data_IF_317734960188
#
_entry.id   IF_317734960188
#
_cell.length_a   1.000
_cell.length_b   1.000
_cell.length_c   1.000
_cell.angle_alpha   90.00
_cell.angle_beta   90.00
_cell.angle_gamma   90.00
#
_symmetry.space_group_name_H-M   'P 1'
#
loop_
_entity.id
_entity.type
_entity.pdbx_description
1 polymer ?
#
# COMPACT_ATOMS: atom_id res chain seq x y z
N UNK A 1 -36.28 77.15 1.81
CA UNK A 1 -36.09 76.16 3.00
C UNK A 1 -35.19 75.09 3.01
N UNK A 2 -34.74 74.92 4.17
CA UNK A 2 -33.60 74.17 4.43
C UNK A 2 -33.35 73.04 3.67
N UNK A 3 -31.55 73.35 3.53
CA UNK A 3 -30.54 72.21 3.09
C UNK A 3 -29.89 70.94 4.07
N UNK A 4 -29.99 70.29 3.86
CA UNK A 4 -28.93 69.37 4.33
C UNK A 4 -28.64 68.80 5.67
N UNK A 5 -28.79 67.42 5.76
CA UNK A 5 -27.97 66.89 6.48
C UNK A 5 -27.83 65.27 5.99
N UNK A 6 -26.31 65.35 5.88
CA UNK A 6 -25.44 63.35 5.71
C UNK A 6 -26.09 62.61 6.49
N UNK A 7 -25.87 61.40 5.82
CA UNK A 7 -25.45 60.06 6.87
C UNK A 7 -25.09 59.19 5.45
N UNK A 8 -23.16 59.81 6.33
CA UNK A 8 -22.23 59.09 5.48
C UNK A 8 -22.89 57.56 6.25
N UNK A 9 -22.92 56.64 5.71
CA UNK A 9 -22.25 54.93 5.97
C UNK A 9 -21.27 54.35 4.96
N UNK A 10 -20.25 53.92 5.62
CA UNK A 10 -19.21 53.38 5.18
C UNK A 10 -19.70 52.28 4.52
N UNK A 11 -19.04 52.01 3.94
CA UNK A 11 -19.08 50.51 2.62
C UNK A 11 -17.85 49.77 3.17
N UNK A 12 -17.99 48.78 3.68
CA UNK A 12 -17.36 47.69 4.54
C UNK A 12 -17.35 46.93 3.21
N UNK A 13 -16.20 47.48 2.40
CA UNK A 13 -16.17 46.34 1.13
C UNK A 13 -15.41 45.36 1.73
N UNK A 14 -16.48 43.72 1.96
CA UNK A 14 -16.40 42.55 2.33
C UNK A 14 -15.85 42.09 0.72
N UNK A 15 -14.40 41.76 0.40
CA UNK A 15 -13.87 41.31 -0.85
C UNK A 15 -13.07 40.16 -0.34
N UNK A 16 -13.64 38.99 -0.80
CA UNK A 16 -12.90 37.83 -1.20
C UNK A 16 -12.57 36.59 -0.24
N UNK A 17 -13.07 35.21 -0.30
CA UNK A 17 -12.81 34.36 -0.10
C UNK A 17 -13.41 33.39 -0.65
N UNK A 18 -14.36 33.52 -1.75
CA UNK A 18 -14.51 32.29 -2.43
C UNK A 18 -13.55 31.62 -2.96
N UNK A 19 -12.78 30.75 -2.03
CA UNK A 19 -12.23 29.81 -2.94
C UNK A 19 -13.50 28.74 -3.46
N UNK A 20 -12.86 28.71 -4.51
CA UNK A 20 -13.63 27.19 -5.23
C UNK A 20 -13.17 26.15 -5.32
N UNK A 21 -13.63 25.85 -4.45
CA UNK A 21 -14.26 24.27 -4.11
C UNK A 21 -14.05 23.31 -5.03
N UNK A 22 -13.12 23.21 -6.08
CA UNK A 22 -12.86 22.15 -6.91
C UNK A 22 -13.45 20.91 -6.44
N UNK A 23 -14.96 20.92 -6.21
CA UNK A 23 -15.29 19.30 -6.29
C UNK A 23 -15.20 18.63 -7.42
N UNK A 24 -14.52 17.46 -7.91
CA UNK A 24 -14.15 16.07 -8.80
C UNK A 24 -15.23 16.48 -8.86
N UNK A 25 -15.24 16.81 -10.81
CA UNK A 25 -16.64 16.57 -11.43
C UNK A 25 -15.65 15.52 -12.47
N UNK A 26 -15.31 14.15 -12.22
CA UNK A 26 -14.92 12.84 -12.15
C UNK A 26 -15.11 11.93 -11.57
N UNK A 27 -15.80 11.18 -12.53
CA UNK A 27 -16.41 9.58 -11.70
C UNK A 27 -17.80 9.26 -10.69
N UNK A 28 -19.00 9.92 -11.76
CA UNK A 28 -19.96 9.11 -11.53
C UNK A 28 -20.48 9.25 -12.68
N UNK A 29 -20.44 8.37 -13.77
CA UNK A 29 -21.10 8.22 -14.94
C UNK A 29 -22.67 7.23 -15.02
N UNK A 30 -23.52 7.43 -15.46
CA UNK A 30 -24.93 7.76 -14.93
C UNK A 30 -25.41 6.27 -15.74
N UNK A 31 -24.19 5.55 -16.40
CA UNK A 31 -24.60 3.66 -16.45
C UNK A 31 -25.05 3.13 -15.39
N UNK A 32 -26.30 2.41 -15.35
CA UNK A 32 -26.15 1.54 -14.40
C UNK A 32 -25.70 1.10 -13.26
N UNK A 33 -26.13 1.46 -11.79
CA UNK A 33 -25.13 1.29 -10.58
C UNK A 33 -25.45 0.14 -10.16
N UNK A 34 -24.39 -1.01 -10.45
CA UNK A 34 -24.41 -2.73 -9.89
C UNK A 34 -23.72 -2.43 -8.35
N UNK A 35 -24.93 -2.68 -7.58
CA UNK A 35 -24.13 -2.62 -6.23
C UNK A 35 -23.26 -4.25 -6.04
N UNK A 36 -23.54 -4.98 -6.79
CA UNK A 36 -22.93 -6.52 -6.70
C UNK A 36 -21.30 -5.88 -7.64
N UNK A 37 -21.00 -4.80 -7.75
CA UNK A 37 -19.74 -4.14 -8.29
C UNK A 37 -18.70 -3.57 -7.20
N UNK A 38 -19.90 -2.94 -6.12
CA UNK A 38 -19.29 -1.79 -5.63
C UNK A 38 -18.25 -1.94 -4.56
N UNK A 39 -17.48 -1.69 -3.91
CA UNK A 39 -16.02 -2.24 -3.42
C UNK A 39 -15.43 -3.11 -3.58
N UNK A 40 -15.51 -4.07 -4.91
CA UNK A 40 -14.80 -5.13 -5.56
C UNK A 40 -15.04 -5.26 -6.73
N UNK A 41 -15.15 -3.73 -7.56
CA UNK A 41 -14.86 -3.25 -8.64
C UNK A 41 -13.51 -3.15 -9.20
N UNK A 42 -12.82 -3.12 -10.24
CA UNK A 42 -12.56 -2.77 -11.28
C UNK A 42 -12.45 -0.77 -11.20
N UNK A 43 -11.10 0.06 -10.44
CA UNK A 43 -11.24 1.13 -10.21
C UNK A 43 -11.92 1.69 -8.83
N UNK A 44 -11.70 0.42 -7.59
CA UNK A 44 -11.64 0.83 -6.61
C UNK A 44 -10.39 1.72 -5.89
N UNK A 45 -10.47 3.22 -5.21
CA UNK A 45 -8.93 3.91 -5.19
C UNK A 45 -8.16 3.09 -4.61
N UNK A 46 -8.17 2.21 -3.28
CA UNK A 46 -7.24 1.38 -2.34
C UNK A 46 -8.12 0.39 -1.67
N UNK A 47 -7.56 -0.43 -1.32
CA UNK A 47 -7.86 -1.33 0.09
C UNK A 47 -6.75 -1.36 0.99
N UNK A 48 -7.64 -1.08 2.55
CA UNK A 48 -6.94 -0.79 3.45
C UNK A 48 -7.23 -1.97 4.31
N UNK A 49 -5.37 -2.99 4.83
CA UNK A 49 -5.83 -3.76 5.82
C UNK A 49 -5.43 -3.44 7.05
N UNK A 50 -6.03 -3.70 8.02
CA UNK A 50 -5.71 -3.66 9.69
C UNK A 50 -4.76 -4.77 10.10
N UNK A 51 -3.69 -5.41 10.69
CA UNK A 51 -2.68 -6.47 11.08
C UNK A 51 -2.32 -6.13 12.60
N UNK A 52 -3.59 -6.44 13.53
CA UNK A 52 -2.71 -6.38 14.77
C UNK A 52 -2.56 -7.46 15.58
N UNK A 53 -1.20 -7.02 16.17
CA UNK A 53 -0.68 -8.33 16.53
C UNK A 53 -1.01 -8.47 18.55
N UNK A 54 -1.31 -9.07 18.73
CA UNK A 54 -2.13 -9.49 20.05
C UNK A 54 -0.86 -9.84 21.62
N UNK A 55 -0.03 -10.29 20.74
CA UNK A 55 1.19 -10.48 21.30
C UNK A 55 1.91 -9.12 22.12
N UNK A 56 1.73 -8.19 21.62
CA UNK A 56 1.93 -6.62 21.98
C UNK A 56 1.00 -5.91 22.67
N UNK A 57 -0.26 -6.10 22.94
CA UNK A 57 -0.98 -5.30 23.50
C UNK A 57 -1.48 -5.99 24.74
N UNK A 58 -1.77 -5.23 25.78
CA UNK A 58 -2.79 -6.01 26.81
C UNK A 58 -4.38 -6.00 26.61
N UNK A 59 -5.09 -7.20 26.99
CA UNK A 59 -6.25 -6.86 26.98
C UNK A 59 -6.96 -5.83 27.29
N UNK A 60 -6.91 -4.51 28.26
CA UNK A 60 -7.57 -3.59 28.81
C UNK A 60 -7.06 -2.01 28.35
N UNK A 61 -6.00 -1.91 27.33
CA UNK A 61 -5.47 -1.00 27.12
C UNK A 61 -6.21 -0.83 25.46
N UNK A 62 -6.61 0.56 25.68
CA UNK A 62 -7.41 1.30 24.36
C UNK A 62 -6.80 2.16 23.91
N UNK A 63 -5.81 2.65 24.14
CA UNK A 63 -5.15 3.74 23.79
C UNK A 63 -4.24 3.39 22.12
N UNK A 64 -3.75 2.08 21.90
CA UNK A 64 -3.40 1.99 20.23
C UNK A 64 -4.66 1.93 19.50
N UNK A 65 -6.03 1.07 19.86
CA UNK A 65 -7.12 1.50 19.67
C UNK A 65 -7.72 2.41 19.35
N UNK A 66 -7.51 3.56 20.48
CA UNK A 66 -7.88 4.73 20.03
C UNK A 66 -7.32 5.83 18.74
N UNK A 67 -5.53 5.73 19.48
CA UNK A 67 -4.93 5.90 17.69
C UNK A 67 -5.13 5.46 16.34
N UNK A 68 -5.76 3.85 16.29
CA UNK A 68 -5.83 4.04 14.34
C UNK A 68 -7.69 4.27 14.61
N UNK A 69 -8.32 4.77 15.81
CA UNK A 69 -9.51 4.97 15.34
C UNK A 69 -9.83 6.47 15.05
N UNK A 70 -8.72 7.40 15.37
CA UNK A 70 -8.51 8.68 15.27
C UNK A 70 -7.99 9.28 13.67
N UNK A 71 -6.97 8.27 13.47
CA UNK A 71 -6.17 8.46 12.01
C UNK A 71 -7.04 7.86 11.05
N UNK A 72 -6.90 6.71 11.07
CA UNK A 72 -7.32 5.95 9.54
C UNK A 72 -8.97 6.61 9.30
N UNK A 73 -9.90 7.00 9.95
CA UNK A 73 -11.48 6.77 9.55
C UNK A 73 -11.58 8.32 8.93
N UNK A 74 -10.72 9.45 9.26
CA UNK A 74 -10.53 10.30 7.80
C UNK A 74 -10.32 10.25 7.10
N UNK A 75 -9.29 9.35 6.60
CA UNK A 75 -8.44 9.66 5.49
C UNK A 75 -8.67 7.98 4.24
N UNK A 76 -10.07 7.77 4.99
CA UNK A 76 -10.95 6.65 3.92
C UNK A 76 -11.74 7.34 3.19
N UNK A 77 -11.36 6.54 1.49
CA UNK A 77 -11.87 6.87 0.38
C UNK A 77 -13.00 6.31 -0.12
N UNK A 78 -14.35 6.87 -0.55
CA UNK A 78 -15.33 6.10 -1.78
C UNK A 78 -14.68 4.74 -1.88
N UNK A 79 -15.61 3.50 -1.77
CA UNK A 79 -15.86 2.25 -2.17
C UNK A 79 -14.26 1.80 -1.65
N UNK A 80 -13.64 2.07 -0.71
CA UNK A 80 -12.29 1.41 0.03
C UNK A 80 -12.96 0.10 0.64
N UNK A 81 -12.20 -1.26 -0.08
CA UNK A 81 -12.39 -1.90 1.39
C UNK A 81 -11.45 -1.94 2.22
N UNK A 82 -12.29 -2.30 3.69
CA UNK A 82 -11.20 -1.88 5.14
C UNK A 82 -11.71 -3.48 5.94
N UNK A 83 -10.40 -4.15 5.53
CA UNK A 83 -10.54 -5.47 6.40
C UNK A 83 -9.51 -5.14 7.71
N UNK A 84 -9.95 -6.03 8.74
CA UNK A 84 -9.09 -5.81 10.49
C UNK A 84 -8.91 -7.55 10.56
N UNK A 85 -7.44 -7.89 10.77
CA UNK A 85 -6.91 -9.20 11.00
C UNK A 85 -6.03 -9.02 12.27
N UNK A 86 -6.28 -10.53 13.51
CA UNK A 86 -5.20 -10.23 14.36
C UNK A 86 -4.74 -11.77 14.79
N UNK A 87 -3.25 -11.38 14.97
CA UNK A 87 -2.71 -12.24 15.28
C UNK A 87 -2.62 -12.89 16.77
N UNK A 88 -3.36 -14.29 16.87
CA UNK A 88 -3.29 -14.67 17.80
C UNK A 88 -1.80 -15.19 18.92
N UNK A 89 -1.93 -15.51 20.19
CA UNK A 89 -0.76 -15.51 21.11
C UNK A 89 0.03 -16.73 20.28
N UNK A 90 -0.87 -17.52 20.08
CA UNK A 90 -0.23 -19.28 19.21
C UNK A 90 0.44 -19.08 17.88
N UNK A 91 0.08 -17.44 17.53
CA UNK A 91 1.07 -17.74 15.89
C UNK A 91 -0.06 -17.61 14.61
N UNK A 92 -1.23 -18.07 15.43
CA UNK A 92 -2.15 -18.04 13.76
C UNK A 92 -3.21 -16.46 14.10
N UNK A 93 -3.13 -16.32 12.39
CA UNK A 93 -4.04 -15.39 12.05
C UNK A 93 -5.48 -15.50 12.35
N UNK A 94 -6.94 -14.39 12.13
CA UNK A 94 -7.67 -14.31 12.51
C UNK A 94 -8.24 -13.45 12.06
N UNK A 95 -9.41 -13.20 11.12
CA UNK A 95 -10.07 -12.88 10.35
C UNK A 95 -11.39 -11.62 11.52
N UNK A 96 -10.95 -10.96 11.40
CA UNK A 96 -12.55 -9.93 12.55
C UNK A 96 -13.44 -9.69 11.53
N UNK A 97 -13.16 -8.36 11.15
CA UNK A 97 -14.27 -8.28 9.44
C UNK A 97 -13.56 -7.56 8.29
N UNK A 98 -14.03 -7.48 7.39
CA UNK A 98 -13.94 -6.97 6.18
C UNK A 98 -15.67 -6.52 5.68
N UNK A 99 -15.05 -4.72 5.57
CA UNK A 99 -16.51 -3.74 4.90
C UNK A 99 -15.99 -3.28 3.63
N UNK A 100 -16.86 -2.86 3.37
CA UNK A 100 -16.78 -1.18 1.94
C UNK A 100 -17.10 -0.01 2.69
N UNK A 101 -16.55 1.16 2.63
CA UNK A 101 -16.69 2.23 2.56
C UNK A 101 -17.15 3.31 1.61
N UNK A 102 -18.74 3.92 1.35
CA UNK A 102 -19.61 3.43 2.10
C UNK A 102 -20.19 2.04 2.06
N UNK A 103 -20.70 2.03 3.01
CA UNK A 103 -21.59 0.27 2.95
C UNK A 103 -22.91 0.66 1.95
N UNK A 104 -22.90 0.07 0.71
CA UNK A 104 -23.81 -0.09 -0.45
C UNK A 104 -25.31 -0.35 -0.04
N UNK A 105 -25.88 -0.90 1.07
CA UNK A 105 -27.13 -1.26 1.57
C UNK A 105 -27.43 0.04 2.01
N UNK A 106 -26.56 1.20 2.24
CA UNK A 106 -27.37 2.38 2.42
C UNK A 106 -27.31 3.36 1.34
N UNK A 107 -27.02 3.00 -0.08
CA UNK A 107 -27.03 3.41 -0.97
C UNK A 107 -28.28 2.77 -1.97
N UNK A 108 -28.91 1.88 -1.77
CA UNK A 108 -30.15 0.81 -2.20
C UNK A 108 -31.20 1.71 -1.76
N UNK A 109 -31.59 1.67 -0.08
CA UNK A 109 -32.54 2.38 0.07
C UNK A 109 -32.71 3.58 0.37
N UNK A 110 -32.06 4.30 -0.23
CA UNK A 110 -32.39 6.01 -0.77
C UNK A 110 -32.30 6.55 -1.99
N UNK A 111 -31.47 6.12 -2.57
CA UNK A 111 -30.90 6.62 -4.25
C UNK A 111 -29.87 7.45 -3.73
N UNK A 112 -28.54 7.26 -4.72
CA UNK A 112 -27.31 8.13 -5.10
C UNK A 112 -28.17 8.62 -5.93
N UNK A 113 -28.78 8.86 -6.45
CA UNK A 113 -29.54 9.98 -7.46
C UNK A 113 -30.49 10.98 -6.72
N UNK A 114 -30.78 10.90 -5.37
CA UNK A 114 -31.49 11.68 -4.26
C UNK A 114 -30.55 12.23 -3.06
N UNK A 115 -30.09 11.56 -2.74
CA UNK A 115 -29.07 11.89 -1.42
C UNK A 115 -27.74 12.52 -1.97
N UNK A 116 -27.28 13.76 -1.20
CA UNK A 116 -25.97 14.28 -1.55
C UNK A 116 -24.89 13.09 -1.70
N UNK A 117 -23.57 13.08 -1.94
CA UNK A 117 -22.97 12.16 -1.52
C UNK A 117 -21.86 12.78 -0.17
N UNK A 118 -21.72 13.76 -0.06
CA UNK A 118 -21.33 13.69 1.33
C UNK A 118 -22.44 13.48 2.38
N UNK A 119 -23.58 13.74 2.40
CA UNK A 119 -24.60 12.92 3.58
C UNK A 119 -24.29 11.32 3.49
N UNK A 120 -24.11 10.77 2.55
CA UNK A 120 -23.61 9.16 2.52
C UNK A 120 -23.12 9.33 3.07
N UNK A 121 -21.79 9.83 3.18
CA UNK A 121 -20.40 9.42 3.60
C UNK A 121 -20.60 10.07 4.91
N UNK A 122 -21.49 10.87 5.76
CA UNK A 122 -21.63 11.02 6.71
C UNK A 122 -22.02 10.42 7.66
N UNK A 123 -23.33 10.08 7.13
CA UNK A 123 -24.31 8.87 7.72
C UNK A 123 -23.48 7.62 8.20
N UNK A 124 -23.28 7.04 6.83
CA UNK A 124 -22.23 5.64 7.45
C UNK A 124 -21.27 5.88 8.30
N UNK A 125 -20.03 6.56 8.07
CA UNK A 125 -19.35 6.75 9.22
C UNK A 125 -19.43 6.49 10.97
N UNK A 126 -20.69 6.72 11.17
CA UNK A 126 -21.12 6.40 12.61
C UNK A 126 -21.10 4.64 12.64
N UNK A 127 -21.70 4.16 11.02
CA UNK A 127 -21.47 2.15 10.99
C UNK A 127 -20.39 2.03 11.21
N UNK A 128 -19.33 2.78 10.46
CA UNK A 128 -17.85 2.23 9.84
C UNK A 128 -17.69 2.24 11.38
N UNK A 129 -17.60 3.41 11.91
CA UNK A 129 -16.96 3.04 13.29
C UNK A 129 -17.01 2.05 14.32
N UNK A 130 -18.18 1.59 14.50
CA UNK A 130 -18.98 0.74 15.37
C UNK A 130 -18.31 -0.75 14.96
N UNK A 131 -18.54 -1.15 13.33
CA UNK A 131 -17.43 -2.11 12.81
C UNK A 131 -16.35 -2.22 13.70
N UNK A 132 -15.30 -1.65 13.26
CA UNK A 132 -14.06 -0.94 13.32
C UNK A 132 -13.72 -1.11 15.17
N UNK A 133 -14.71 -0.48 15.75
CA UNK A 133 -14.40 -0.98 17.59
C UNK A 133 -14.89 -2.41 17.74
N UNK A 134 -15.46 -2.78 17.19
CA UNK A 134 -16.18 -4.33 17.11
C UNK A 134 -14.59 -5.52 16.71
N UNK A 135 -14.19 -4.98 15.81
CA UNK A 135 -13.04 -5.90 15.33
C UNK A 135 -12.03 -5.65 16.14
N UNK A 136 -11.40 -4.32 16.26
CA UNK A 136 -10.29 -3.86 17.51
C UNK A 136 -10.51 -4.50 18.87
N UNK A 137 -11.95 -4.82 19.33
CA UNK A 137 -12.27 -5.26 20.42
C UNK A 137 -12.35 -6.93 20.53
N UNK A 138 -12.35 -7.55 19.56
CA UNK A 138 -11.99 -8.95 19.02
C UNK A 138 -10.70 -9.22 19.51
N UNK A 139 -9.89 -8.30 18.93
CA UNK A 139 -8.34 -8.33 19.01
C UNK A 139 -7.65 -8.39 20.10
N UNK A 140 -8.88 -6.94 21.01
CA UNK A 140 -8.60 -7.04 22.78
C UNK A 140 -8.39 -8.12 23.19
N UNK A 141 -9.72 -8.69 22.79
CA UNK A 141 -10.02 -9.81 23.92
C UNK A 141 -9.02 -11.13 23.31
N UNK A 142 -8.57 -11.37 22.36
CA UNK A 142 -7.48 -12.27 22.03
C UNK A 142 -6.39 -12.14 22.37
N UNK A 143 -6.13 -10.82 23.08
CA UNK A 143 -4.80 -10.96 23.82
C UNK A 143 -5.02 -11.84 25.21
N UNK A 144 -3.66 -12.31 25.44
CA UNK A 144 -3.30 -12.95 26.66
C UNK A 144 -2.99 -11.79 28.21
N UNK A 145 -2.58 -10.89 27.58
CA UNK A 145 -1.61 -10.16 28.44
C UNK A 145 -2.64 -9.15 29.15
N UNK A 146 -2.70 -9.14 30.73
CA UNK A 146 -3.77 -8.61 31.29
C UNK A 146 -2.80 -6.89 31.60
N UNK A 147 -1.43 -6.76 31.47
CA UNK A 147 -0.96 -5.54 31.28
C UNK A 147 0.01 -5.42 30.43
N UNK A 148 0.85 -4.46 29.87
CA UNK A 148 1.48 -4.07 29.31
C UNK A 148 2.66 -5.39 29.23
N UNK A 149 3.08 -5.84 27.99
CA UNK A 149 4.23 -6.79 28.29
C UNK A 149 5.66 -6.18 27.61
N UNK A 150 6.43 -6.18 28.93
CA UNK A 150 7.66 -6.33 28.98
C UNK A 150 8.12 -7.28 28.48
N UNK A 151 9.18 -7.58 27.43
CA UNK A 151 9.88 -8.61 26.98
C UNK A 151 11.21 -8.78 27.49
N UNK A 152 12.02 -7.41 28.04
CA UNK A 152 13.41 -7.40 28.47
C UNK A 152 14.33 -7.92 27.53
N UNK A 153 14.85 -8.88 28.12
CA UNK A 153 15.72 -9.85 27.85
C UNK A 153 15.19 -11.11 27.03
N UNK A 154 13.59 -11.93 28.12
CA UNK A 154 13.31 -12.93 27.45
C UNK A 154 12.17 -12.66 26.19
N UNK A 155 12.64 -12.92 24.91
CA UNK A 155 11.50 -12.21 23.79
C UNK A 155 11.02 -13.99 23.06
N UNK A 156 9.79 -13.56 23.14
CA UNK A 156 9.09 -14.91 22.90
C UNK A 156 8.98 -15.04 21.35
N UNK A 157 9.41 -16.59 20.88
CA UNK A 157 8.97 -16.98 19.59
C UNK A 157 7.97 -16.15 19.25
N UNK A 158 8.14 -15.18 17.82
CA UNK A 158 7.23 -14.26 16.96
C UNK A 158 8.18 -14.65 15.70
N UNK A 159 6.65 -15.05 14.95
CA UNK A 159 7.18 -15.14 13.36
C UNK A 159 5.57 -14.05 12.73
N UNK A 160 5.97 -12.60 12.94
CA UNK A 160 5.27 -11.62 12.16
C UNK A 160 5.41 -11.97 10.71
N UNK A 161 6.79 -12.22 10.03
CA UNK A 161 6.71 -11.96 8.34
C UNK A 161 6.04 -13.65 7.89
N UNK A 162 6.00 -14.82 8.62
CA UNK A 162 4.95 -15.55 8.33
C UNK A 162 3.05 -15.24 8.46
N UNK A 163 3.28 -14.59 9.45
CA UNK A 163 1.82 -14.00 10.09
C UNK A 163 0.99 -13.08 8.82
N UNK A 164 1.97 -12.41 8.30
CA UNK A 164 1.79 -11.29 7.18
C UNK A 164 1.66 -12.21 5.86
N UNK A 165 2.80 -12.94 5.20
CA UNK A 165 2.02 -13.77 4.25
C UNK A 165 0.81 -14.72 4.30
N UNK A 166 1.03 -15.52 5.49
CA UNK A 166 -0.88 -15.96 5.44
C UNK A 166 -1.75 -14.82 5.42
N UNK A 167 -1.85 -13.70 5.63
CA UNK A 167 -3.15 -12.54 5.30
C UNK A 167 -3.00 -12.41 3.78
N UNK A 168 -1.76 -12.27 3.52
CA UNK A 168 -1.78 -11.87 1.84
C UNK A 168 -2.62 -13.11 0.90
N UNK A 169 -2.68 -14.23 1.17
CA UNK A 169 -3.43 -15.55 1.06
C UNK A 169 -4.82 -15.01 1.29
N UNK A 170 -5.33 -14.77 2.39
CA UNK A 170 -6.63 -14.22 2.71
C UNK A 170 -7.17 -12.56 1.96
N UNK A 171 -6.33 -11.85 1.59
CA UNK A 171 -6.79 -10.49 1.02
C UNK A 171 -6.85 -10.47 -0.49
N UNK A 172 -7.82 -10.24 -1.11
CA UNK A 172 -8.26 -10.30 -2.55
C UNK A 172 -6.66 -9.31 -3.43
N UNK A 173 -5.88 -9.49 -3.43
CA UNK A 173 -4.89 -8.70 -4.38
C UNK A 173 -5.49 -8.48 -5.67
N UNK A 174 -6.21 -7.61 -5.95
CA UNK A 174 -6.87 -6.93 -7.34
C UNK A 174 -5.80 -5.89 -7.71
N UNK A 175 -6.42 -5.26 -8.99
CA UNK A 175 -4.96 -4.08 -9.32
C UNK A 175 -4.78 -2.82 -7.93
N UNK A 176 -5.79 -2.97 -7.17
CA UNK A 176 -6.10 -2.04 -6.27
C UNK A 176 -4.92 -1.19 -5.28
N UNK A 177 -4.22 -0.63 -5.03
CA UNK A 177 -2.95 -0.54 -4.59
C UNK A 177 -3.78 -0.77 -3.14
N UNK A 178 -2.69 -1.53 -2.19
CA UNK A 178 -3.18 -1.54 -0.36
C UNK A 178 -2.38 -0.69 0.61
N UNK A 179 -2.81 -0.35 1.37
CA UNK A 179 -2.52 0.06 2.75
C UNK A 179 -2.31 -0.91 3.70
N UNK A 180 -1.03 -0.98 3.95
CA UNK A 180 -1.47 -1.85 5.47
C UNK A 180 -0.88 -1.51 6.38
N UNK A 181 -1.95 -1.52 7.69
CA UNK A 181 -1.45 -0.95 8.63
C UNK A 181 -1.12 -1.92 9.80
N UNK A 182 -0.07 -2.33 10.12
CA UNK A 182 0.27 -2.96 11.58
C UNK A 182 0.93 -2.62 12.66
N UNK A 183 -0.25 -2.98 13.44
CA UNK A 183 -0.37 -2.83 15.59
C UNK A 183 0.85 -3.32 15.96
N UNK A 184 2.22 -3.51 16.03
CA UNK A 184 3.00 -4.71 16.53
C UNK A 184 3.82 -3.32 17.57
N UNK A 185 4.83 -4.33 18.32
CA UNK A 185 6.64 -4.01 18.34
C UNK A 185 7.38 -4.08 17.21
N UNK A 186 6.93 -4.72 16.18
CA UNK A 186 7.38 -4.87 15.06
C UNK A 186 9.00 -5.86 15.08
N UNK A 187 8.53 -6.45 16.52
CA UNK A 187 9.95 -7.77 16.02
C UNK A 187 9.35 -9.24 15.66
N UNK A 188 10.47 -9.21 15.05
CA UNK A 188 10.77 -10.43 14.24
C UNK A 188 11.88 -11.90 15.27
N UNK A 189 11.68 -12.66 15.75
CA UNK A 189 12.31 -13.69 16.23
C UNK A 189 11.47 -15.21 16.15
N UNK A 190 11.66 -15.76 15.46
CA UNK A 190 11.60 -16.72 14.65
C UNK A 190 12.61 -18.23 14.44
N UNK A 191 12.26 -19.25 14.65
CA UNK A 191 13.03 -20.42 14.24
C UNK A 191 13.99 -20.30 12.82
N UNK A 192 13.78 -19.25 12.27
CA UNK A 192 14.51 -18.95 10.58
C UNK A 192 15.42 -17.87 11.08
N UNK A 193 15.22 -16.43 11.79
CA UNK A 193 15.84 -15.46 12.56
C UNK A 193 15.75 -14.64 13.86
N UNK A 194 16.44 -14.93 14.38
CA UNK A 194 16.54 -14.34 15.45
C UNK A 194 17.16 -13.15 15.87
N UNK A 195 16.88 -12.53 16.83
CA UNK A 195 17.42 -10.84 17.26
C UNK A 195 18.33 -10.94 17.13
N UNK A 196 19.13 -12.23 17.35
CA UNK A 196 20.85 -11.87 17.41
C UNK A 196 21.39 -11.83 15.83
N UNK A 197 20.26 -12.02 14.90
CA UNK A 197 21.04 -12.21 13.28
C UNK A 197 20.63 -10.60 13.25
N UNK A 198 20.12 -10.01 13.45
CA UNK A 198 19.78 -8.50 13.51
C UNK A 198 21.53 -7.37 14.11
N UNK A 199 22.52 -8.39 14.27
CA UNK A 199 23.39 -7.44 14.98
C UNK A 199 23.86 -6.04 13.98
N UNK A 200 23.76 -5.74 12.63
CA UNK A 200 23.66 -4.33 12.01
C UNK A 200 22.83 -4.83 11.00
N UNK A 201 22.88 -3.47 10.26
CA UNK A 201 21.75 -3.25 9.44
C UNK A 201 21.90 -3.93 7.96
N UNK A 202 23.16 -4.82 7.62
CA UNK A 202 23.45 -4.98 6.17
C UNK A 202 22.94 -6.76 6.69
N UNK A 203 23.59 -7.04 7.89
CA UNK A 203 22.59 -8.60 8.49
C UNK A 203 21.21 -8.67 8.50
N UNK A 204 21.10 -7.35 9.27
CA UNK A 204 19.04 -7.65 8.77
C UNK A 204 18.43 -7.30 7.88
N UNK A 205 18.81 -6.99 6.65
CA UNK A 205 18.42 -6.80 4.94
C UNK A 205 18.61 -7.81 4.70
N UNK A 206 19.98 -8.66 5.54
CA UNK A 206 19.72 -9.90 4.73
C UNK A 206 19.08 -11.12 5.35
N UNK A 207 18.95 -11.26 6.27
CA UNK A 207 17.93 -11.91 7.52
C UNK A 207 16.38 -11.66 6.81
N UNK A 208 15.98 -10.05 6.62
CA UNK A 208 14.60 -9.91 5.68
C UNK A 208 14.75 -10.90 4.26
N UNK A 209 15.55 -10.72 3.64
CA UNK A 209 15.69 -11.28 2.29
C UNK A 209 15.42 -12.83 2.82
N UNK A 210 16.20 -13.74 3.24
CA UNK A 210 16.04 -15.00 3.43
C UNK A 210 14.54 -14.92 4.09
N UNK A 211 14.34 -14.46 4.98
CA UNK A 211 12.69 -14.56 5.79
C UNK A 211 11.48 -14.15 3.83
N UNK A 212 11.91 -13.51 3.08
CA UNK A 212 11.02 -13.29 2.41
C UNK A 212 10.97 -14.55 1.42
N UNK A 213 12.42 -14.69 1.05
CA UNK A 213 12.59 -16.41 0.32
C UNK A 213 11.29 -17.53 0.58
N UNK A 214 11.47 -17.53 1.90
CA UNK A 214 10.40 -18.38 2.40
C UNK A 214 9.07 -18.41 3.23
N UNK A 215 9.21 -17.20 2.78
CA UNK A 215 7.38 -16.57 3.24
C UNK A 215 6.96 -15.59 2.06
N UNK A 216 7.25 -15.67 0.55
CA UNK A 216 7.42 -14.78 -0.43
C UNK A 216 5.54 -14.51 -0.11
N UNK A 217 5.24 -13.27 0.27
CA UNK A 217 4.33 -12.88 0.25
C UNK A 217 4.05 -11.61 -0.95
N UNK A 218 3.19 -11.42 -1.44
CA UNK A 218 2.59 -10.32 -2.06
C UNK A 218 1.85 -9.67 -1.84
N UNK A 219 2.82 -8.66 -1.17
CA UNK A 219 1.76 -7.51 -1.34
C UNK A 219 1.46 -6.71 -2.21
N UNK A 220 1.48 -6.59 -3.52
CA UNK A 220 0.56 -5.87 -4.30
C UNK A 220 1.22 -4.48 -4.28
N UNK A 221 2.34 -4.19 -4.50
CA UNK A 221 2.56 -2.70 -3.64
C UNK A 221 2.13 -2.22 -2.77
N UNK A 222 1.82 -2.53 -2.02
CA UNK A 222 1.30 -2.06 -0.63
C UNK A 222 2.33 -1.14 0.41
N UNK A 223 2.02 -0.13 0.66
CA UNK A 223 1.84 1.17 1.65
C UNK A 223 1.59 0.58 2.97
N UNK A 224 3.06 0.52 3.62
CA UNK A 224 3.03 -0.53 5.17
C UNK A 224 3.81 0.49 6.27
N UNK A 225 2.75 0.23 7.23
CA UNK A 225 2.83 1.03 8.12
C UNK A 225 2.99 0.35 9.80
N UNK A 226 4.21 0.35 10.05
CA UNK A 226 4.11 -0.26 11.58
C UNK A 226 4.59 0.83 12.53
N UNK A 227 3.25 0.10 13.31
CA UNK A 227 3.12 1.37 14.35
C UNK A 227 2.84 0.11 15.93
N UNK A 228 2.99 1.32 17.31
CA UNK A 228 3.84 0.10 18.21
C UNK A 228 4.66 -0.12 18.67
N UNK A 229 5.83 0.58 17.34
CA UNK A 229 6.96 0.22 17.75
C UNK A 229 7.59 0.43 19.28
N UNK A 230 8.44 -0.50 19.98
CA UNK A 230 9.11 -0.46 21.29
C UNK A 230 8.17 -0.43 22.34
N UNK A 231 6.67 -1.10 21.81
CA UNK A 231 5.43 -1.06 23.24
C UNK A 231 6.22 -1.87 24.07
N UNK A 232 6.82 -3.40 23.83
CA UNK A 232 7.36 -4.09 24.55
C UNK A 232 8.42 -4.05 25.59
N UNK A 233 9.37 -3.08 25.19
CA UNK A 233 10.37 -2.68 26.39
C UNK A 233 11.59 -3.15 25.23
N UNK A 234 11.41 -4.35 24.07
CA UNK A 234 12.71 -4.53 23.54
C UNK A 234 12.95 -3.27 22.56
N UNK A 235 14.67 -2.92 22.12
CA UNK A 235 14.83 -2.15 21.07
C UNK A 235 15.79 -3.04 20.19
N UNK A 236 15.50 -3.12 19.11
CA UNK A 236 16.69 -3.39 18.01
C UNK A 236 16.20 -2.02 16.99
N UNK A 237 17.48 -1.40 16.90
CA UNK A 237 17.55 -0.29 15.67
C UNK A 237 17.53 -0.82 14.44
N UNK A 238 18.23 -2.05 14.07
CA UNK A 238 18.32 -2.42 12.94
C UNK A 238 16.66 -3.18 12.17
N UNK A 239 15.95 -3.60 12.91
CA UNK A 239 14.41 -3.96 12.38
C UNK A 239 13.93 -3.01 11.41
N UNK A 240 14.04 -1.74 11.69
CA UNK A 240 13.57 -0.96 10.41
C UNK A 240 13.83 -1.61 9.27
N UNK A 241 15.52 -1.82 8.57
CA UNK A 241 16.29 -2.26 7.70
C UNK A 241 15.98 -3.68 7.32
N UNK A 242 15.51 -4.60 8.31
CA UNK A 242 15.13 -5.47 8.58
C UNK A 242 13.14 -5.62 7.61
N UNK A 243 13.07 -5.35 7.98
CA UNK A 243 11.18 -5.10 7.63
C UNK A 243 11.08 -4.51 6.00
N UNK A 244 12.27 -3.13 6.13
CA UNK A 244 12.05 -2.63 4.26
C UNK A 244 12.88 -3.96 3.83
N UNK A 245 13.67 -4.38 3.78
CA UNK A 245 13.99 -5.58 2.81
C UNK A 245 13.08 -6.16 2.54
N UNK A 246 12.67 -7.56 3.82
CA UNK A 246 11.24 -8.04 3.77
C UNK A 246 10.07 -7.87 2.91
N UNK A 247 9.75 -6.56 3.43
CA UNK A 247 8.71 -6.10 2.17
C UNK A 247 9.04 -5.95 0.82
N UNK A 248 10.05 -4.94 0.93
CA UNK A 248 10.69 -4.85 -0.93
C UNK A 248 10.62 -5.99 -1.61
N UNK A 249 11.14 -6.74 -1.45
CA UNK A 249 11.34 -8.69 -1.47
C UNK A 249 10.00 -9.12 -1.84
N UNK A 250 8.96 -8.86 -0.69
CA UNK A 250 7.35 -9.14 -0.59
C UNK A 250 6.61 -8.11 -1.56
N UNK A 251 7.25 -7.73 -2.38
CA UNK A 251 6.26 -6.53 -3.52
C UNK A 251 5.22 -4.84 -2.47
N UNK A 252 6.10 -4.94 -1.38
CA UNK A 252 5.75 -3.86 -0.50
C UNK A 252 6.78 -3.01 -0.21
N UNK A 253 6.07 -1.46 0.01
CA UNK A 253 6.94 -1.02 0.95
C UNK A 253 6.74 -0.19 1.97
N UNK A 254 8.06 -0.17 3.06
CA UNK A 254 8.04 0.28 4.28
C UNK A 254 7.52 2.02 4.32
N UNK A 255 6.27 2.49 4.72
CA UNK A 255 6.09 4.13 4.65
C UNK A 255 6.50 5.07 6.41
N UNK A 256 6.05 3.95 7.09
CA UNK A 256 6.69 4.25 8.46
C UNK A 256 6.85 3.03 9.86
N UNK A 257 8.08 3.04 10.57
CA UNK A 257 8.03 2.36 11.44
C UNK A 257 8.46 2.90 12.50
N UNK A 258 7.42 3.11 13.07
CA UNK A 258 7.50 4.51 14.62
C UNK A 258 6.24 3.79 15.74
N UNK A 259 6.28 4.58 17.00
CA UNK A 259 5.54 3.76 17.89
C UNK A 259 3.80 4.52 18.11
N UNK A 260 4.07 5.35 17.16
CA UNK A 260 2.52 5.89 16.78
C UNK A 260 2.37 6.26 15.53
N UNK A 261 0.80 5.65 14.85
CA UNK A 261 0.52 6.10 13.61
C UNK A 261 0.96 7.50 13.29
N UNK A 262 1.53 7.87 12.17
CA UNK A 262 1.43 8.96 11.30
C UNK A 262 0.10 9.19 11.04
N UNK A 263 -0.19 10.66 11.29
CA UNK A 263 -1.05 11.63 10.78
C UNK A 263 -1.76 11.33 9.22
N UNK A 264 -2.51 10.55 8.67
CA UNK A 264 -2.95 10.11 7.46
C UNK A 264 -3.77 11.53 7.32
N UNK A 265 -3.39 12.74 6.40
CA UNK A 265 -4.30 13.63 5.69
C UNK A 265 -4.77 13.39 4.61
N UNK A 266 -5.78 13.38 4.02
CA UNK A 266 -6.28 13.16 2.91
C UNK A 266 -5.64 13.65 1.73
N UNK A 267 -5.49 14.93 2.07
CA UNK A 267 -4.58 15.56 1.30
C UNK A 267 -3.42 15.04 0.53
N UNK A 268 -2.50 14.45 1.63
CA UNK A 268 -1.55 13.87 1.56
C UNK A 268 -1.32 12.51 0.24
N UNK A 269 -2.67 12.07 0.31
CA UNK A 269 -2.98 11.05 -0.84
C UNK A 269 -3.53 11.02 -1.95
N UNK A 270 -3.92 13.00 -2.17
CA UNK A 270 -4.44 13.59 -3.12
C UNK A 270 -3.67 13.92 -4.47
N UNK A 271 -2.64 13.69 -4.50
CA UNK A 271 -2.16 13.74 -5.87
C UNK A 271 -2.87 12.70 -6.83
N UNK A 272 -3.52 12.23 -7.42
CA UNK A 272 -4.21 11.27 -7.99
C UNK A 272 -3.09 11.02 -8.49
N UNK A 273 -2.33 9.30 -7.99
CA UNK A 273 -1.30 8.37 -8.59
C UNK A 273 -2.32 7.66 -9.99
N UNK A 274 -1.75 7.79 -11.09
CA UNK A 274 -2.00 6.89 -11.79
C UNK A 274 -1.06 5.47 -11.45
N UNK A 275 -1.81 4.84 -10.93
CA UNK A 275 -1.06 2.95 -10.69
C UNK A 275 -1.45 2.36 -12.03
N UNK A 276 -0.55 2.31 -13.18
CA UNK A 276 -0.57 1.09 -14.31
C UNK A 276 -0.21 0.49 -14.09
N UNK A 277 -1.19 -1.03 -13.84
CA UNK A 277 -0.39 -2.63 -13.89
C UNK A 277 -0.16 -2.96 -15.38
N UNK A 278 0.75 -4.11 -15.68
CA UNK A 278 1.01 -4.66 -16.69
C UNK A 278 0.76 -6.48 -16.03
N UNK A 279 0.55 -6.97 -17.02
CA UNK A 279 1.05 -8.37 -17.31
C UNK A 279 1.35 -8.76 -18.49
N UNK A 280 2.17 -9.80 -18.75
CA UNK A 280 2.40 -10.33 -19.88
C UNK A 280 3.65 -11.20 -19.85
N UNK A 281 4.91 -11.30 -21.05
CA UNK A 281 6.13 -12.18 -21.18
C UNK A 281 7.35 -11.05 -21.32
N UNK A 282 8.31 -12.01 -20.42
CA UNK A 282 9.82 -11.94 -20.92
C UNK A 282 10.00 -12.92 -21.91
N UNK A 283 10.84 -12.41 -22.78
CA UNK A 283 11.14 -13.64 -24.10
C UNK A 283 13.02 -13.64 -23.48
N UNK A 284 13.33 -14.99 -23.88
CA UNK A 284 14.70 -15.18 -23.58
C UNK A 284 15.10 -16.62 -23.98
N UNK A 285 15.71 -16.38 -25.20
CA UNK A 285 16.33 -17.38 -25.88
C UNK A 285 15.54 -18.54 -26.09
N UNK A 286 14.28 -18.24 -26.71
CA UNK A 286 12.94 -18.97 -26.84
C UNK A 286 12.11 -19.79 -25.85
N UNK A 287 12.39 -19.07 -24.70
CA UNK A 287 11.53 -19.39 -23.27
C UNK A 287 10.71 -17.92 -23.68
N UNK A 288 9.04 -18.46 -22.63
CA UNK A 288 9.06 -17.23 -22.59
C UNK A 288 8.66 -17.01 -20.89
N UNK A 289 8.58 -16.47 -20.50
CA UNK A 289 8.47 -15.93 -18.55
C UNK A 289 7.51 -15.04 -18.36
N UNK A 290 6.13 -15.35 -17.18
CA UNK A 290 5.36 -14.28 -16.78
C UNK A 290 6.08 -13.04 -16.00
N UNK A 291 6.17 -12.19 -16.91
CA UNK A 291 6.50 -11.08 -16.14
C UNK A 291 4.90 -9.85 -15.73
N UNK A 292 5.00 -9.61 -14.36
CA UNK A 292 4.02 -8.56 -14.04
C UNK A 292 4.88 -7.35 -13.32
N UNK A 293 4.24 -5.88 -13.69
CA UNK A 293 4.64 -4.89 -13.30
C UNK A 293 3.73 -4.12 -13.43
N UNK A 294 4.13 -3.18 -12.36
CA UNK A 294 3.16 -1.96 -11.34
C UNK A 294 4.11 -0.73 -11.35
N UNK A 295 3.45 0.44 -11.53
CA UNK A 295 4.10 1.76 -12.31
C UNK A 295 2.91 2.40 -11.17
N UNK A 296 3.49 3.55 -10.10
CA UNK A 296 2.54 4.20 -9.19
C UNK A 296 3.22 6.08 -10.19
N UNK A 297 2.60 6.68 -10.95
CA UNK A 297 3.53 8.05 -11.56
C UNK A 297 2.28 9.22 -11.13
N UNK A 298 2.60 10.77 -10.63
CA UNK A 298 1.70 11.37 -10.70
C UNK A 298 0.50 11.72 -12.06
N UNK A 299 -0.59 11.75 -11.25
CA UNK A 299 -1.54 11.94 -12.89
C UNK A 299 -1.47 13.52 -13.39
N UNK A 300 -1.66 14.06 -14.56
CA UNK A 300 -1.51 15.61 -14.98
C UNK A 300 -0.26 15.80 -15.42
N UNK A 301 0.46 14.81 -15.25
CA UNK A 301 2.43 15.50 -15.18
C UNK A 301 2.71 14.69 -16.81
N UNK A 302 3.35 15.87 -17.60
CA UNK A 302 4.08 15.13 -19.38
C UNK A 302 5.29 13.88 -18.72
N UNK A 303 6.01 14.69 -17.54
CA UNK A 303 7.62 13.72 -17.41
C UNK A 303 7.84 14.17 -15.59
N UNK A 304 8.39 12.73 -15.10
CA UNK A 304 8.55 12.95 -13.85
C UNK A 304 9.18 11.82 -13.18
N UNK A 305 9.50 11.57 -12.05
CA UNK A 305 9.88 10.56 -11.17
C UNK A 305 9.12 9.65 -10.78
N UNK A 306 9.90 8.73 -11.02
CA UNK A 306 8.64 7.27 -10.47
C UNK A 306 9.75 6.91 -9.25
N UNK A 307 9.26 7.04 -8.04
CA UNK A 307 10.31 6.40 -7.12
C UNK A 307 9.90 5.12 -6.28
N UNK A 308 9.08 4.21 -6.72
CA UNK A 308 8.68 3.03 -6.65
C UNK A 308 7.66 2.82 -7.94
N UNK A 309 8.09 1.54 -8.12
CA UNK A 309 7.89 0.65 -9.36
C UNK A 309 8.12 -0.89 -8.69
N UNK A 310 7.32 -1.55 -8.90
CA UNK A 310 7.10 -3.31 -8.73
C UNK A 310 7.44 -3.99 -9.77
N UNK A 311 8.21 -4.92 -10.21
CA UNK A 311 8.28 -6.35 -11.07
C UNK A 311 8.12 -7.39 -10.50
N UNK A 312 7.48 -8.62 -11.40
CA UNK A 312 7.82 -9.54 -10.87
C UNK A 312 8.21 -10.58 -11.58
N UNK A 313 9.31 -11.29 -11.90
CA UNK A 313 9.21 -12.81 -12.49
C UNK A 313 9.03 -14.04 -11.93
N UNK A 314 8.26 -14.86 -12.15
CA UNK A 314 7.20 -15.97 -11.75
C UNK A 314 7.51 -15.76 -10.59
N UNK A 315 6.73 -14.73 -9.45
CA UNK A 315 6.28 -14.43 -8.58
C UNK A 315 7.42 -14.18 -7.21
N UNK A 316 8.86 -13.78 -7.86
CA UNK A 316 10.01 -13.50 -7.31
C UNK A 316 10.38 -11.98 -7.52
N UNK A 317 10.34 -11.32 -7.04
CA UNK A 317 9.87 -9.55 -6.75
C UNK A 317 11.13 -8.61 -7.12
N UNK A 318 11.00 -7.73 -7.65
CA UNK A 318 11.96 -6.83 -7.60
C UNK A 318 11.40 -5.23 -7.47
N UNK A 319 12.22 -4.40 -6.96
CA UNK A 319 11.93 -3.67 -6.68
C UNK A 319 12.33 -2.56 -8.02
N UNK A 320 11.87 -1.28 -8.35
CA UNK A 320 12.08 -0.33 -9.38
C UNK A 320 12.62 1.02 -8.86
N UNK A 321 12.92 1.90 -9.58
CA UNK A 321 13.00 3.43 -9.39
C UNK A 321 12.90 4.37 -10.71
N UNK A 322 12.67 5.09 -11.43
CA UNK A 322 13.00 5.51 -12.26
C UNK A 322 12.10 6.73 -12.52
N UNK A 323 11.89 6.94 -13.78
CA UNK A 323 11.19 8.03 -14.96
C UNK A 323 10.25 8.33 -16.18
N UNK A 324 9.57 8.38 -16.09
CA UNK A 324 8.35 8.24 -17.44
C UNK A 324 8.68 10.03 -17.84
N UNK A 325 8.42 9.99 -19.39
CA UNK A 325 8.21 10.89 -20.03
C UNK A 325 6.97 10.90 -21.04
N UNK A 326 5.67 11.63 -20.95
CA UNK A 326 4.31 11.22 -22.45
C UNK A 326 4.94 11.92 -23.17
N UNK A 327 4.96 11.77 -24.53
CA UNK A 327 5.29 12.15 -25.82
C UNK A 327 3.79 11.65 -26.47
N UNK A 328 3.30 12.71 -27.27
CA UNK A 328 1.69 12.53 -27.48
C UNK A 328 0.61 11.10 -26.85
N UNK A 329 0.41 10.55 -27.49
CA UNK A 329 0.00 8.73 -27.01
C UNK A 329 0.76 8.07 -26.66
N UNK A 330 2.03 8.23 -26.25
CA UNK A 330 2.70 7.22 -25.79
C UNK A 330 3.16 7.99 -24.41
N UNK A 331 3.76 7.03 -23.61
CA UNK A 331 4.45 7.10 -22.43
C UNK A 331 5.54 5.95 -22.58
N UNK A 332 6.82 6.81 -22.39
CA UNK A 332 8.25 5.99 -22.14
C UNK A 332 8.55 6.13 -20.50
N UNK A 333 8.75 5.06 -20.07
CA UNK A 333 9.23 4.35 -19.04
C UNK A 333 10.90 3.91 -18.99
N UNK A 334 11.81 4.44 -18.02
CA UNK A 334 13.18 3.96 -17.49
C UNK A 334 12.84 3.94 -16.13
N UNK A 335 13.12 2.42 -15.79
CA UNK A 335 13.51 2.26 -14.79
C UNK A 335 14.41 1.41 -14.59
N UNK A 336 15.31 1.45 -13.32
CA UNK A 336 16.76 0.83 -12.71
C UNK A 336 16.15 -0.18 -11.13
N UNK A 337 16.57 -1.07 -11.66
CA UNK A 337 16.37 -2.05 -10.39
C UNK A 337 17.32 -2.07 -8.97
N UNK A 338 16.28 -1.22 -8.28
CA UNK A 338 17.18 -1.31 -7.10
C UNK A 338 17.14 -2.29 -6.36
N UNK A 339 16.38 -3.37 -5.91
CA UNK A 339 16.52 -4.56 -5.65
C UNK A 339 15.45 -5.56 -6.04
N UNK A 340 16.40 -6.64 -5.57
CA UNK A 340 15.38 -8.42 -6.38
C UNK A 340 15.75 -9.43 -5.09
N UNK A 341 15.15 -10.35 -5.99
CA UNK A 341 14.76 -11.64 -5.38
C UNK A 341 16.23 -12.40 -5.33
N UNK A 342 16.64 -13.26 -4.69
CA UNK A 342 18.33 -13.70 -4.53
C UNK A 342 18.02 -14.86 -6.06
N UNK A 343 16.89 -15.54 -6.66
CA UNK A 343 16.86 -16.24 -7.68
C UNK A 343 16.76 -16.15 -8.73
N UNK A 344 16.65 -14.44 -9.05
CA UNK A 344 17.19 -13.74 -10.07
C UNK A 344 18.39 -13.23 -10.69
N UNK A 345 18.44 -13.78 -12.12
CA UNK A 345 19.43 -13.55 -12.93
C UNK A 345 19.56 -11.94 -13.41
N UNK A 346 19.17 -11.23 -12.33
CA UNK A 346 19.39 -9.81 -12.58
C UNK A 346 19.92 -8.88 -11.41
N UNK A 347 20.69 -7.92 -11.57
CA UNK A 347 21.70 -7.29 -10.66
C UNK A 347 20.79 -5.73 -10.35
N UNK A 348 21.00 -5.00 -9.20
CA UNK A 348 21.02 -3.38 -9.12
C UNK A 348 21.88 -2.96 -10.05
N UNK A 349 20.46 -1.81 -10.62
CA UNK A 349 21.47 -0.86 -11.65
C UNK A 349 21.18 -1.57 -13.03
N UNK A 350 20.27 -2.75 -13.24
CA UNK A 350 20.05 -3.63 -14.64
C UNK A 350 18.69 -2.34 -14.80
N UNK A 351 18.34 -2.13 -16.09
CA UNK A 351 16.99 -1.22 -16.41
C UNK A 351 16.23 -2.41 -17.08
N UNK A 352 15.03 -1.29 -16.84
CA UNK A 352 13.17 -1.67 -17.63
C UNK A 352 13.33 -0.37 -18.57
N UNK A 353 13.51 -0.78 -19.81
CA UNK A 353 12.62 0.67 -20.76
C UNK A 353 11.52 0.29 -21.41
N UNK A 354 10.64 0.83 -21.06
CA UNK A 354 9.03 0.56 -21.74
C UNK A 354 8.52 1.47 -22.95
N UNK A 355 7.96 1.00 -23.86
CA UNK A 355 6.80 2.50 -24.50
C UNK A 355 5.27 1.79 -24.37
N UNK A 356 4.54 2.62 -23.60
CA UNK A 356 3.28 2.47 -23.15
C UNK A 356 2.58 3.01 -25.12
N UNK A 357 1.67 2.53 -25.45
CA UNK A 357 0.93 2.72 -26.06
C UNK A 357 -0.91 2.20 -26.46
N UNK A 358 -1.55 2.87 -25.84
CA UNK A 358 -2.51 2.39 -25.56
C UNK A 358 -2.65 1.42 -24.53
N UNK A 359 -3.21 0.16 -24.72
CA UNK A 359 -3.52 -0.58 -23.77
C UNK A 359 -2.20 -1.76 -23.42
N UNK A 360 -1.10 -1.89 -24.46
CA UNK A 360 0.12 -2.33 -24.60
C UNK A 360 1.34 -1.69 -24.18
N UNK A 361 2.57 -2.37 -23.48
CA UNK A 361 3.78 -1.93 -22.74
C UNK A 361 4.45 -2.70 -23.75
N UNK A 362 5.97 -2.30 -24.41
CA UNK A 362 6.44 -2.87 -25.18
C UNK A 362 8.44 -2.51 -25.15
N UNK A 363 9.20 -3.24 -24.92
CA UNK A 363 10.34 -2.81 -23.97
C UNK A 363 11.10 -4.00 -24.25
N UNK A 364 11.80 -3.93 -22.46
CA UNK A 364 13.23 -4.68 -22.58
C UNK A 364 13.66 -4.61 -21.12
N UNK A 365 14.38 -5.56 -20.39
CA UNK A 365 15.12 -5.50 -19.26
C UNK A 365 16.63 -5.97 -19.47
N UNK A 366 17.18 -5.32 -18.48
CA UNK A 366 18.44 -5.84 -18.43
C UNK A 366 19.58 -4.77 -18.34
N UNK A 367 20.90 -4.96 -18.92
CA UNK A 367 22.03 -3.53 -18.48
C UNK A 367 21.55 -2.94 -19.87
N UNK A 368 21.96 -1.95 -19.81
CA UNK A 368 22.24 -0.64 -20.90
C UNK A 368 23.95 -0.32 -20.98
N UNK A 369 24.65 -1.15 -19.82
CA UNK A 369 25.56 -0.36 -20.52
C UNK A 369 26.28 -1.32 -21.86
N UNK A 370 26.88 -0.61 -23.21
CA UNK A 370 27.09 -1.67 -24.12
C UNK A 370 28.14 -2.14 -24.03
N UNK A 371 29.12 -2.09 -22.85
CA UNK A 371 30.39 -2.61 -22.61
C UNK A 371 30.37 -4.18 -22.19
N UNK A 372 29.25 -4.62 -21.31
CA UNK A 372 28.93 -5.16 -20.58
C UNK A 372 29.20 -6.62 -21.39
N UNK A 373 29.42 -7.11 -22.81
CA UNK A 373 29.13 -8.36 -23.71
C UNK A 373 28.94 -9.90 -22.88
N UNK A 374 28.54 -10.42 -22.78
CA UNK A 374 29.10 -11.83 -22.41
C UNK A 374 29.92 -12.07 -23.01
N UNK A 375 31.46 -12.67 -23.11
CA UNK A 375 32.36 -12.40 -23.43
C UNK A 375 31.99 -14.15 -24.55
N UNK A 376 31.07 -14.80 -24.79
CA UNK A 376 31.05 -15.95 -25.73
C UNK A 376 29.59 -15.55 -26.33
N UNK A 377 28.49 -15.02 -26.42
CA UNK A 377 27.26 -14.63 -27.51
C UNK A 377 27.11 -13.85 -27.64
N UNK A 378 28.22 -12.68 -28.04
CA UNK A 378 27.91 -11.63 -28.56
C UNK A 378 26.32 -10.84 -28.31
N UNK A 379 25.63 -11.32 -27.63
CA UNK A 379 24.29 -10.63 -27.38
C UNK A 379 24.29 -10.21 -26.30
N UNK A 380 23.44 -8.70 -26.38
CA UNK A 380 23.07 -7.98 -24.93
C UNK A 380 22.39 -9.03 -23.93
N UNK A 381 22.83 -8.77 -22.92
CA UNK A 381 22.06 -9.48 -21.23
C UNK A 381 20.70 -8.83 -21.55
N UNK A 382 19.87 -8.83 -22.56
CA UNK A 382 18.72 -8.01 -22.93
C UNK A 382 17.47 -9.14 -23.34
N UNK A 383 16.44 -8.87 -22.18
CA UNK A 383 15.25 -9.73 -22.81
C UNK A 383 13.92 -8.88 -22.86
N UNK A 384 13.15 -9.34 -24.37
CA UNK A 384 12.12 -8.14 -25.30
C UNK A 384 11.53 -9.06 -23.61
N UNK A 385 10.42 -7.33 -23.85
CA UNK A 385 8.91 -7.27 -22.34
C UNK A 385 7.79 -7.03 -23.56
N UNK A 386 7.01 -8.22 -23.59
CA UNK A 386 5.89 -8.05 -24.26
C UNK A 386 4.47 -7.96 -23.01
N UNK A 387 3.82 -6.59 -22.93
CA UNK A 387 2.94 -6.69 -21.91
C UNK A 387 1.64 -5.87 -22.23
N UNK A 388 0.92 -6.31 -21.82
CA UNK A 388 -0.72 -5.50 -21.71
C UNK A 388 -1.05 -5.27 -20.43
N UNK A 389 -1.57 -4.43 -20.72
CA UNK A 389 -2.28 -3.33 -19.37
C UNK A 389 -2.98 -3.96 -18.68
N UNK A 390 -3.23 -4.33 -17.58
CA UNK A 390 -3.82 -5.63 -16.96
C UNK A 390 -5.12 -4.75 -16.06
N UNK A 391 -6.17 -5.36 -15.57
CA UNK A 391 -7.24 -4.74 -14.55
C UNK A 391 -6.69 -5.50 -12.99
N UNK A 392 -6.02 -7.18 -13.45
CA UNK A 392 -6.05 -8.32 -12.83
C UNK A 392 -4.37 -8.86 -12.52
N UNK A 393 -3.49 -8.14 -11.60
CA UNK A 393 -1.93 -9.17 -11.61
C UNK A 393 -2.61 -10.74 -11.16
N UNK A 394 -2.33 -11.26 -11.89
CA UNK A 394 -2.31 -12.68 -11.88
C UNK A 394 -0.71 -13.52 -11.55
N UNK A 395 -0.84 -13.77 -10.11
CA UNK A 395 0.60 -13.95 -9.55
C UNK A 395 0.41 -15.28 -9.63
#
# INVERSE_FOLDING_TARGET
>A
MKNMMNKIKSAALLTALCAPQAFASGMINTGGFDAAKYCLSEGAPRQTYLVIDTTSIPNNSTSWAQDIMQTLPPSYLPSEEIGIYYLSPNGNMSHAFTTCFPNVNALESGGLLRAAPERVIRDDMPKLTRLMQRGLGEAMQASTHTAQPDYGSAVPEKDLARSLFQVTNDIRLNSTPIRLVVYSDGIQNSPDVALTDLSDSDAAKEAGLVLADKHSANFNNATVYFHGIDSTGVRNAHLPAFWESYLQASTGHLKSFSSNLPGMNRTQYNMPAISDSYSGVMKSQGFETLFNLRIERPEGLSRGEINQAFASINGYGMMLNGSFETKGNKVEYKLEIVQHHSGLDFESGDSIVLTESGQKASGFIGDLNPSTMQADTNNKFQFDLVLEKDNFLMF
#
